data_IF_414024204676
#
_entry.id   IF_414024204676
#
_cell.length_a   1.000
_cell.length_b   1.000
_cell.length_c   1.000
_cell.angle_alpha   90.00
_cell.angle_beta   90.00
_cell.angle_gamma   90.00
#
_symmetry.space_group_name_H-M   'P 1'
#
loop_
_entity.id
_entity.type
_entity.pdbx_description
1 polymer ?
2 non-polymer ?
3 non-polymer ?
4 water ?
#
# COMPACT_ATOMS: atom_id res chain seq x y z
N UNK A 1 4.40 -2.99 -6.04
CA UNK A 1 5.46 -2.24 -6.79
C UNK A 1 6.79 -3.01 -6.89
N UNK A 2 7.02 -4.02 -6.03
CA UNK A 2 8.25 -4.81 -5.86
C UNK A 2 7.93 -6.11 -5.11
N UNK A 3 8.93 -6.99 -4.86
CA UNK A 3 8.69 -8.34 -4.36
C UNK A 3 8.10 -8.39 -2.94
N UNK A 4 8.29 -7.33 -2.16
CA UNK A 4 7.69 -7.25 -0.80
C UNK A 4 6.18 -7.06 -0.90
N UNK A 5 5.75 -6.14 -1.76
CA UNK A 5 4.33 -5.88 -2.06
C UNK A 5 3.72 -7.10 -2.74
N UNK A 6 4.49 -7.82 -3.55
CA UNK A 6 4.03 -9.08 -4.18
C UNK A 6 3.65 -10.12 -3.11
N UNK A 7 4.54 -10.35 -2.16
CA UNK A 7 4.27 -11.34 -1.09
C UNK A 7 3.07 -10.86 -0.25
N UNK A 8 3.06 -9.59 0.15
CA UNK A 8 1.92 -9.03 0.92
C UNK A 8 0.59 -9.25 0.21
N UNK A 9 0.53 -8.93 -1.10
CA UNK A 9 -0.70 -9.06 -1.89
C UNK A 9 -1.17 -10.51 -1.88
N UNK A 10 -0.23 -11.44 -2.05
CA UNK A 10 -0.56 -12.88 -2.12
C UNK A 10 -1.21 -13.35 -0.81
N UNK A 11 -0.75 -12.82 0.32
CA UNK A 11 -1.36 -13.12 1.64
C UNK A 11 -2.72 -12.43 1.75
N UNK A 12 -2.83 -11.15 1.35
CA UNK A 12 -4.12 -10.46 1.52
C UNK A 12 -5.20 -11.14 0.67
N UNK A 13 -4.88 -11.55 -0.57
CA UNK A 13 -5.92 -11.98 -1.54
C UNK A 13 -6.50 -13.33 -1.15
N UNK A 14 -5.79 -14.16 -0.38
CA UNK A 14 -6.29 -15.51 -0.04
C UNK A 14 -6.47 -15.72 1.45
N UNK A 15 -5.78 -14.96 2.31
CA UNK A 15 -5.74 -15.32 3.75
C UNK A 15 -6.28 -14.20 4.64
N UNK A 16 -7.10 -13.31 4.11
CA UNK A 16 -7.74 -12.28 4.99
C UNK A 16 -9.25 -12.25 4.78
N UNK A 17 -9.92 -11.83 5.86
CA UNK A 17 -11.38 -11.56 5.86
C UNK A 17 -11.56 -10.24 6.59
N UNK A 18 -12.71 -9.61 6.39
CA UNK A 18 -13.08 -8.44 7.21
C UNK A 18 -13.87 -8.96 8.41
N UNK A 19 -13.33 -8.74 9.61
CA UNK A 19 -14.00 -9.15 10.86
C UNK A 19 -14.66 -7.91 11.49
N UNK A 20 -15.91 -8.07 11.93
CA UNK A 20 -16.65 -6.98 12.59
C UNK A 20 -17.13 -7.48 13.97
N UNK A 21 -16.67 -6.81 15.03
CA UNK A 21 -17.16 -7.02 16.42
C UNK A 21 -17.91 -5.75 16.85
N UNK A 22 -18.36 -5.70 18.08
CA UNK A 22 -19.00 -4.47 18.64
C UNK A 22 -17.97 -3.35 18.82
N UNK A 23 -16.67 -3.66 18.75
CA UNK A 23 -15.56 -2.68 18.87
C UNK A 23 -15.07 -2.20 17.48
N UNK A 24 -15.70 -2.63 16.37
CA UNK A 24 -15.39 -2.15 15.01
C UNK A 24 -15.06 -3.23 13.99
N UNK A 25 -14.59 -2.77 12.83
CA UNK A 25 -14.05 -3.57 11.71
C UNK A 25 -12.54 -3.71 11.82
N UNK A 26 -12.06 -4.96 11.67
CA UNK A 26 -10.63 -5.33 11.74
C UNK A 26 -10.24 -6.17 10.51
N UNK A 27 -9.04 -5.95 10.02
CA UNK A 27 -8.33 -6.94 9.18
C UNK A 27 -8.17 -8.18 10.07
N UNK A 28 -8.49 -9.35 9.51
CA UNK A 28 -8.37 -10.64 10.23
C UNK A 28 -7.60 -11.59 9.29
N UNK A 29 -6.47 -12.08 9.79
CA UNK A 29 -5.60 -13.07 9.10
C UNK A 29 -6.11 -14.49 9.38
N UNK A 30 -6.44 -15.20 8.31
CA UNK A 30 -6.69 -16.65 8.44
C UNK A 30 -5.40 -17.44 8.27
N UNK A 31 -5.14 -18.40 9.15
CA UNK A 31 -3.83 -19.08 9.23
C UNK A 31 -3.91 -20.50 8.65
N UNK A 32 -4.95 -21.26 8.99
CA UNK A 32 -5.14 -22.63 8.47
C UNK A 32 -6.53 -23.07 8.87
N UNK A 33 -7.09 -24.04 8.14
CA UNK A 33 -8.43 -24.61 8.45
C UNK A 33 -9.40 -23.45 8.71
N UNK A 34 -10.07 -23.40 9.88
CA UNK A 34 -11.04 -22.30 10.17
C UNK A 34 -10.46 -21.42 11.28
N UNK A 35 -9.14 -21.36 11.40
CA UNK A 35 -8.44 -20.68 12.51
C UNK A 35 -7.86 -19.37 12.00
N UNK A 36 -8.20 -18.28 12.67
CA UNK A 36 -7.74 -16.92 12.32
C UNK A 36 -7.22 -16.21 13.57
N UNK A 37 -6.63 -15.03 13.37
CA UNK A 37 -6.16 -14.21 14.49
C UNK A 37 -6.67 -12.79 14.35
N UNK A 38 -6.74 -12.11 15.49
CA UNK A 38 -7.28 -10.72 15.57
C UNK A 38 -6.69 -10.11 16.84
N UNK A 39 -6.49 -8.77 16.94
CA UNK A 39 -6.04 -8.18 18.21
C UNK A 39 -7.08 -8.46 19.32
N UNK A 40 -6.53 -8.76 20.52
CA UNK A 40 -7.40 -9.12 21.67
C UNK A 40 -8.34 -7.95 22.00
N UNK A 41 -7.92 -6.70 21.80
CA UNK A 41 -8.85 -5.54 22.04
C UNK A 41 -10.08 -5.50 21.12
N UNK A 42 -10.20 -6.33 20.09
CA UNK A 42 -11.44 -6.47 19.29
C UNK A 42 -12.57 -7.05 20.11
N UNK A 43 -12.25 -7.71 21.23
CA UNK A 43 -13.25 -8.29 22.17
C UNK A 43 -14.21 -9.25 21.46
N UNK A 44 -13.65 -10.34 20.92
CA UNK A 44 -14.44 -11.35 20.19
C UNK A 44 -15.44 -11.96 21.17
N UNK A 45 -16.71 -12.07 20.77
CA UNK A 45 -17.71 -12.83 21.52
C UNK A 45 -18.13 -14.13 20.88
N UNK A 46 -19.36 -14.55 21.15
CA UNK A 46 -19.91 -15.85 20.69
C UNK A 46 -20.28 -15.79 19.19
N UNK A 47 -20.53 -14.59 18.66
CA UNK A 47 -20.95 -14.27 17.27
C UNK A 47 -20.04 -13.15 16.76
N UNK A 48 -19.56 -13.31 15.52
CA UNK A 48 -18.73 -12.28 14.86
C UNK A 48 -19.27 -12.15 13.42
N UNK A 49 -19.08 -11.01 12.76
CA UNK A 49 -19.40 -10.89 11.33
C UNK A 49 -18.11 -11.07 10.53
N UNK A 50 -18.14 -11.94 9.52
CA UNK A 50 -16.99 -12.26 8.64
C UNK A 50 -17.44 -11.92 7.21
N UNK A 51 -16.88 -10.85 6.63
CA UNK A 51 -17.30 -10.35 5.29
C UNK A 51 -18.81 -10.14 5.33
N UNK A 52 -19.31 -9.56 6.43
CA UNK A 52 -20.73 -9.18 6.68
C UNK A 52 -21.68 -10.39 6.76
N UNK A 53 -21.19 -11.60 6.99
CA UNK A 53 -21.99 -12.82 7.29
C UNK A 53 -21.91 -13.14 8.79
N UNK A 54 -23.06 -13.28 9.41
CA UNK A 54 -23.15 -13.71 10.83
C UNK A 54 -22.54 -15.10 11.01
N UNK A 55 -21.54 -15.19 11.88
CA UNK A 55 -20.70 -16.41 12.03
C UNK A 55 -20.58 -16.75 13.54
N UNK A 56 -20.88 -17.98 13.88
CA UNK A 56 -20.65 -18.49 15.24
C UNK A 56 -19.17 -18.63 15.50
N UNK A 57 -18.73 -18.22 16.67
CA UNK A 57 -17.34 -18.44 17.14
C UNK A 57 -17.27 -19.78 17.88
N UNK A 58 -16.51 -20.75 17.36
CA UNK A 58 -16.39 -22.09 17.98
C UNK A 58 -15.43 -22.04 19.16
N UNK A 59 -14.40 -21.20 19.13
CA UNK A 59 -13.42 -21.05 20.22
C UNK A 59 -12.73 -19.70 20.04
N UNK A 60 -12.40 -19.03 21.12
CA UNK A 60 -11.58 -17.79 21.09
C UNK A 60 -10.64 -17.80 22.29
N UNK A 61 -9.34 -17.71 22.06
CA UNK A 61 -8.33 -17.75 23.15
C UNK A 61 -7.42 -16.52 23.07
N UNK A 62 -7.47 -15.69 24.08
CA UNK A 62 -6.57 -14.54 24.25
C UNK A 62 -5.22 -15.05 24.76
N UNK A 63 -4.18 -14.96 23.97
CA UNK A 63 -2.88 -15.56 24.32
C UNK A 63 -2.15 -14.70 25.34
N UNK A 64 -1.44 -15.37 26.25
CA UNK A 64 -0.54 -14.72 27.22
C UNK A 64 0.76 -15.53 27.24
N UNK A 65 1.88 -14.91 27.51
CA UNK A 65 3.14 -15.68 27.65
C UNK A 65 3.18 -16.42 29.01
N UNK A 66 4.23 -17.20 29.18
CA UNK A 66 4.36 -18.02 30.40
C UNK A 66 4.76 -17.15 31.61
N UNK A 67 5.11 -15.87 31.44
CA UNK A 67 5.10 -14.88 32.58
C UNK A 67 3.65 -14.41 32.91
N UNK A 68 2.62 -14.89 32.24
CA UNK A 68 1.20 -14.48 32.39
C UNK A 68 1.11 -12.99 31.99
N UNK A 69 1.81 -12.62 30.93
CA UNK A 69 1.74 -11.25 30.35
C UNK A 69 0.96 -11.29 29.03
N UNK A 70 0.07 -10.33 28.82
CA UNK A 70 -0.70 -10.14 27.57
C UNK A 70 0.24 -10.23 26.34
N UNK A 71 -0.17 -10.96 25.29
CA UNK A 71 0.47 -10.90 23.94
C UNK A 71 -0.39 -10.16 22.91
N UNK A 72 -1.63 -9.83 23.25
CA UNK A 72 -2.53 -9.02 22.37
C UNK A 72 -2.95 -9.78 21.11
N UNK A 73 -2.76 -11.12 21.06
CA UNK A 73 -3.25 -11.97 19.96
C UNK A 73 -4.41 -12.79 20.51
N UNK A 74 -5.56 -12.75 19.86
CA UNK A 74 -6.64 -13.75 20.07
C UNK A 74 -6.69 -14.71 18.86
N UNK A 75 -6.68 -16.00 19.14
CA UNK A 75 -6.87 -17.06 18.12
C UNK A 75 -8.33 -17.42 18.13
N UNK A 76 -8.97 -17.34 16.96
CA UNK A 76 -10.44 -17.55 16.80
C UNK A 76 -10.63 -18.73 15.87
N UNK A 77 -11.45 -19.70 16.28
CA UNK A 77 -11.92 -20.74 15.35
C UNK A 77 -13.34 -20.40 14.92
N UNK A 78 -13.57 -20.26 13.61
CA UNK A 78 -14.83 -19.75 13.03
C UNK A 78 -15.68 -20.93 12.54
N UNK A 79 -16.99 -20.89 12.79
CA UNK A 79 -17.93 -21.87 12.19
C UNK A 79 -18.23 -21.47 10.74
N UNK A 80 -17.21 -21.55 9.90
CA UNK A 80 -17.26 -21.13 8.48
C UNK A 80 -17.30 -22.38 7.61
N UNK A 81 -17.89 -22.28 6.43
CA UNK A 81 -18.05 -23.43 5.51
C UNK A 81 -16.86 -23.60 4.58
N UNK A 82 -15.76 -22.92 4.84
CA UNK A 82 -14.61 -22.92 3.93
C UNK A 82 -13.32 -22.80 4.75
N UNK A 83 -12.27 -23.53 4.39
CA UNK A 83 -10.94 -23.45 5.03
C UNK A 83 -10.07 -22.36 4.39
N UNK A 84 -9.17 -21.81 5.17
CA UNK A 84 -8.06 -20.96 4.67
C UNK A 84 -6.97 -21.84 4.07
N UNK A 85 -6.31 -21.27 3.08
CA UNK A 85 -5.00 -21.79 2.63
C UNK A 85 -4.11 -21.91 3.85
N UNK A 86 -3.41 -23.00 4.06
CA UNK A 86 -2.48 -23.18 5.18
C UNK A 86 -1.20 -22.38 4.93
N UNK A 87 -0.97 -21.31 5.70
CA UNK A 87 0.23 -20.44 5.62
C UNK A 87 1.14 -20.61 6.82
N UNK A 88 0.99 -21.66 7.63
CA UNK A 88 1.83 -21.78 8.85
C UNK A 88 3.32 -21.90 8.51
N UNK A 89 3.69 -22.39 7.32
CA UNK A 89 5.12 -22.47 6.93
C UNK A 89 5.72 -21.09 6.69
N UNK A 90 4.92 -20.03 6.61
CA UNK A 90 5.47 -18.65 6.48
C UNK A 90 5.66 -17.95 7.84
N UNK A 91 5.36 -18.63 8.93
CA UNK A 91 5.48 -18.03 10.29
C UNK A 91 6.88 -18.26 10.83
N UNK A 92 7.50 -17.23 11.43
CA UNK A 92 8.80 -17.41 12.07
C UNK A 92 8.72 -18.36 13.26
N UNK A 93 9.83 -19.06 13.54
CA UNK A 93 9.86 -19.93 14.73
C UNK A 93 10.28 -19.15 15.98
N UNK A 94 11.07 -18.08 15.84
CA UNK A 94 11.60 -17.35 17.03
C UNK A 94 11.37 -15.84 16.91
N UNK A 95 11.55 -15.15 18.05
CA UNK A 95 11.51 -13.67 18.12
C UNK A 95 12.70 -13.14 17.31
N UNK A 96 12.51 -12.08 16.54
CA UNK A 96 13.60 -11.57 15.68
C UNK A 96 13.32 -10.13 15.30
N UNK A 97 14.33 -9.49 14.75
CA UNK A 97 14.22 -8.19 14.04
C UNK A 97 14.18 -8.48 12.54
N UNK A 98 13.68 -7.54 11.75
CA UNK A 98 13.47 -7.73 10.29
C UNK A 98 13.85 -6.47 9.52
N UNK A 99 14.23 -6.63 8.26
CA UNK A 99 14.30 -5.45 7.37
C UNK A 99 13.10 -5.42 6.41
N UNK A 100 12.71 -4.22 6.02
CA UNK A 100 11.93 -3.96 4.80
C UNK A 100 10.60 -4.74 4.91
N UNK A 101 9.78 -4.36 5.88
CA UNK A 101 8.43 -4.96 6.07
C UNK A 101 7.36 -4.11 5.37
N UNK A 102 6.21 -4.75 5.14
CA UNK A 102 4.97 -4.12 4.61
C UNK A 102 3.86 -4.44 5.59
N UNK A 103 3.07 -3.43 5.90
CA UNK A 103 1.83 -3.52 6.68
C UNK A 103 0.67 -3.44 5.70
N UNK A 104 -0.18 -4.47 5.68
CA UNK A 104 -1.30 -4.56 4.72
C UNK A 104 -2.64 -4.60 5.45
N UNK A 105 -3.59 -3.78 5.00
CA UNK A 105 -4.91 -3.61 5.62
C UNK A 105 -5.99 -3.77 4.57
N UNK A 106 -7.09 -4.40 4.94
CA UNK A 106 -8.26 -4.49 4.06
C UNK A 106 -9.55 -4.39 4.88
N UNK A 107 -10.15 -3.18 4.90
CA UNK A 107 -11.46 -2.97 5.55
C UNK A 107 -12.33 -2.15 4.59
N UNK A 108 -13.60 -1.89 4.99
CA UNK A 108 -14.52 -0.93 4.30
C UNK A 108 -13.88 0.47 4.22
N UNK A 109 -13.23 0.92 5.28
CA UNK A 109 -12.58 2.25 5.42
C UNK A 109 -11.28 2.29 4.57
N UNK A 110 -10.48 1.23 4.62
CA UNK A 110 -9.15 1.14 3.96
C UNK A 110 -9.02 -0.14 3.12
N UNK A 111 -9.66 -0.25 1.93
CA UNK A 111 -9.50 -1.40 1.07
C UNK A 111 -8.17 -1.35 0.31
N UNK A 112 -7.53 -2.52 0.18
CA UNK A 112 -6.36 -2.70 -0.68
C UNK A 112 -5.26 -1.72 -0.28
N UNK A 113 -5.02 -1.55 1.02
CA UNK A 113 -4.00 -0.63 1.56
C UNK A 113 -2.70 -1.38 1.86
N UNK A 114 -1.56 -0.89 1.37
CA UNK A 114 -0.23 -1.48 1.59
C UNK A 114 0.73 -0.37 2.00
N UNK A 115 1.43 -0.51 3.10
CA UNK A 115 2.33 0.55 3.66
C UNK A 115 3.73 -0.02 3.80
N UNK A 116 4.77 0.51 3.10
CA UNK A 116 6.15 0.12 3.34
C UNK A 116 6.61 0.77 4.65
N UNK A 117 6.75 -0.02 5.71
CA UNK A 117 7.07 0.50 7.07
C UNK A 117 8.57 0.44 7.36
N UNK A 118 9.40 -0.23 6.56
CA UNK A 118 10.86 -0.25 6.71
C UNK A 118 11.30 -1.21 7.78
N UNK A 119 12.33 -0.84 8.52
CA UNK A 119 12.98 -1.72 9.51
C UNK A 119 12.03 -2.03 10.67
N UNK A 120 12.01 -3.30 11.09
CA UNK A 120 11.18 -3.76 12.24
C UNK A 120 12.08 -4.20 13.40
N UNK A 121 11.94 -3.53 14.54
CA UNK A 121 12.71 -3.78 15.78
C UNK A 121 11.95 -4.82 16.66
N UNK A 122 12.65 -5.82 17.17
CA UNK A 122 12.13 -6.62 18.32
C UNK A 122 12.15 -5.71 19.56
N UNK A 123 11.07 -5.02 19.81
CA UNK A 123 10.93 -3.99 20.86
C UNK A 123 10.80 -4.67 22.24
N UNK A 124 10.02 -5.73 22.31
CA UNK A 124 9.79 -6.51 23.53
C UNK A 124 8.62 -5.98 24.32
N UNK A 125 8.92 -5.35 25.45
CA UNK A 125 7.89 -4.86 26.39
C UNK A 125 7.32 -3.53 25.89
N UNK A 126 5.99 -3.42 25.95
CA UNK A 126 5.24 -2.19 25.66
C UNK A 126 4.07 -2.13 26.65
N UNK A 127 3.89 -0.94 27.22
CA UNK A 127 2.63 -0.63 27.95
C UNK A 127 1.61 -0.16 26.92
N UNK A 128 0.77 -1.07 26.44
CA UNK A 128 -0.12 -0.86 25.32
C UNK A 128 -1.49 -0.49 25.85
N UNK A 129 -1.88 0.78 25.73
CA UNK A 129 -3.19 1.20 26.30
C UNK A 129 -3.31 0.93 27.80
N UNK A 130 -2.21 1.04 28.54
CA UNK A 130 -2.16 0.71 29.98
C UNK A 130 -1.98 -0.78 30.29
N UNK A 131 -1.93 -1.65 29.29
CA UNK A 131 -1.75 -3.10 29.55
C UNK A 131 -0.31 -3.48 29.25
N UNK A 132 0.47 -4.01 30.22
CA UNK A 132 1.78 -4.57 29.95
C UNK A 132 1.65 -5.68 28.88
N UNK A 133 2.46 -5.57 27.85
CA UNK A 133 2.36 -6.47 26.66
C UNK A 133 3.78 -6.91 26.28
N UNK A 134 3.98 -8.18 25.92
CA UNK A 134 5.30 -8.66 25.48
C UNK A 134 5.30 -9.01 23.99
N UNK A 135 6.50 -9.32 23.46
CA UNK A 135 6.70 -9.76 22.04
C UNK A 135 6.21 -8.71 21.05
N UNK A 136 6.48 -7.44 21.32
CA UNK A 136 6.07 -6.33 20.43
C UNK A 136 7.19 -6.02 19.42
N UNK A 137 6.76 -5.91 18.16
CA UNK A 137 7.56 -5.41 17.02
C UNK A 137 7.24 -3.93 16.85
N UNK A 138 8.26 -3.14 16.58
CA UNK A 138 8.07 -1.68 16.32
C UNK A 138 8.61 -1.28 14.94
N UNK A 139 7.89 -0.37 14.30
CA UNK A 139 8.29 0.24 13.00
C UNK A 139 8.00 1.72 13.09
N UNK A 140 8.83 2.50 12.37
CA UNK A 140 8.78 3.98 12.43
C UNK A 140 7.86 4.46 11.33
N UNK A 141 6.57 4.22 11.47
CA UNK A 141 5.53 4.76 10.55
C UNK A 141 4.36 5.23 11.42
N UNK A 142 3.82 6.43 11.11
CA UNK A 142 2.66 6.98 11.81
C UNK A 142 1.35 6.33 11.40
N UNK A 143 1.15 5.11 11.93
CA UNK A 143 -0.10 4.32 11.74
C UNK A 143 -1.27 5.03 12.47
N UNK A 144 -2.48 4.72 12.03
CA UNK A 144 -3.73 5.44 12.38
C UNK A 144 -4.79 4.40 12.73
N UNK A 145 -5.86 4.88 13.38
CA UNK A 145 -7.05 4.07 13.71
C UNK A 145 -7.60 3.55 12.37
N UNK A 146 -8.02 2.28 12.38
CA UNK A 146 -8.44 1.59 11.16
C UNK A 146 -7.42 0.55 10.70
N UNK A 147 -6.18 0.59 11.19
CA UNK A 147 -5.10 -0.34 10.74
C UNK A 147 -4.92 -1.54 11.69
N UNK A 148 -5.61 -1.61 12.83
CA UNK A 148 -5.45 -2.74 13.76
C UNK A 148 -5.89 -4.02 13.08
N UNK A 149 -5.06 -5.06 13.25
CA UNK A 149 -5.27 -6.36 12.60
C UNK A 149 -4.48 -6.46 11.31
N UNK A 150 -3.95 -5.32 10.83
CA UNK A 150 -3.16 -5.31 9.60
C UNK A 150 -2.08 -6.33 9.66
N UNK A 151 -1.77 -6.94 8.54
CA UNK A 151 -0.74 -7.99 8.50
C UNK A 151 0.64 -7.40 8.21
N UNK A 152 1.61 -7.77 9.00
CA UNK A 152 3.05 -7.38 8.79
C UNK A 152 3.78 -8.55 8.14
N UNK A 153 4.37 -8.31 6.95
CA UNK A 153 5.11 -9.34 6.21
C UNK A 153 6.48 -8.80 5.84
N UNK A 154 7.39 -9.74 5.64
CA UNK A 154 8.58 -9.52 4.78
C UNK A 154 8.41 -10.44 3.57
N UNK A 155 9.31 -10.35 2.58
CA UNK A 155 9.42 -11.43 1.57
C UNK A 155 9.57 -12.79 2.32
N UNK A 156 8.60 -13.65 2.12
CA UNK A 156 8.60 -15.04 2.54
C UNK A 156 8.13 -15.22 3.94
N UNK A 157 7.89 -14.14 4.73
CA UNK A 157 7.43 -14.36 6.14
C UNK A 157 6.26 -13.48 6.57
N UNK A 158 5.33 -14.09 7.29
CA UNK A 158 4.20 -13.38 7.96
C UNK A 158 4.60 -13.23 9.43
N UNK A 159 4.91 -11.99 9.90
CA UNK A 159 5.67 -11.84 11.16
C UNK A 159 4.81 -11.26 12.28
N UNK A 160 3.65 -10.68 12.01
CA UNK A 160 2.89 -10.03 13.08
C UNK A 160 1.59 -9.42 12.60
N UNK A 161 0.82 -8.94 13.57
CA UNK A 161 -0.44 -8.20 13.30
C UNK A 161 -0.38 -6.88 14.08
N UNK A 162 -0.75 -5.80 13.38
CA UNK A 162 -0.73 -4.43 13.94
C UNK A 162 -1.68 -4.32 15.13
N UNK A 163 -1.23 -3.76 16.28
CA UNK A 163 -2.09 -3.67 17.49
C UNK A 163 -2.12 -2.24 18.07
N UNK A 164 -1.25 -1.34 17.64
CA UNK A 164 -1.34 0.05 18.14
C UNK A 164 -0.29 0.97 17.59
N UNK A 165 -0.31 2.20 18.08
CA UNK A 165 0.75 3.16 17.71
C UNK A 165 0.77 4.34 18.67
N UNK A 166 1.76 5.21 18.56
CA UNK A 166 1.86 6.43 19.44
C UNK A 166 1.87 7.71 18.59
N UNK A 167 1.45 7.63 17.33
CA UNK A 167 1.40 8.77 16.41
C UNK A 167 2.62 8.86 15.52
N UNK A 168 3.80 8.43 15.97
CA UNK A 168 5.08 8.41 15.21
C UNK A 168 5.53 6.97 14.89
N UNK A 169 5.31 6.04 15.82
CA UNK A 169 5.68 4.60 15.67
C UNK A 169 4.41 3.75 15.68
N UNK A 170 4.54 2.57 15.05
CA UNK A 170 3.48 1.55 15.04
C UNK A 170 4.01 0.30 15.69
N UNK A 171 3.08 -0.50 16.23
CA UNK A 171 3.43 -1.68 17.04
C UNK A 171 2.61 -2.90 16.59
N UNK A 172 3.33 -4.03 16.45
CA UNK A 172 2.64 -5.28 16.06
C UNK A 172 2.93 -6.34 17.13
N UNK A 173 1.96 -7.23 17.32
CA UNK A 173 2.17 -8.48 18.08
C UNK A 173 2.81 -9.52 17.19
N UNK A 174 3.85 -10.18 17.65
CA UNK A 174 4.52 -11.24 16.88
C UNK A 174 3.56 -12.38 16.59
N UNK A 175 3.71 -13.01 15.41
CA UNK A 175 3.13 -14.34 15.16
C UNK A 175 4.30 -15.34 15.14
N UNK A 176 4.16 -16.41 15.91
CA UNK A 176 5.15 -17.47 15.99
C UNK A 176 4.49 -18.78 15.56
N UNK A 177 5.25 -19.62 14.87
CA UNK A 177 4.75 -20.94 14.42
C UNK A 177 4.14 -21.75 15.58
N UNK A 178 4.77 -21.65 16.76
CA UNK A 178 4.33 -22.44 17.95
C UNK A 178 2.92 -22.07 18.43
N UNK A 179 2.34 -20.95 18.03
CA UNK A 179 0.96 -20.61 18.45
C UNK A 179 -0.07 -21.49 17.72
N UNK A 180 0.29 -22.12 16.60
CA UNK A 180 -0.66 -22.76 15.64
C UNK A 180 -0.41 -24.23 15.36
N UNK A 181 0.32 -24.89 16.27
CA UNK A 181 0.47 -26.38 16.27
C UNK A 181 -0.90 -26.99 16.60
N UNK A 182 -1.29 -28.06 15.89
CA UNK A 182 -2.61 -28.74 16.00
C UNK A 182 -2.42 -30.24 16.25
N UNK B 2 -9.35 9.42 5.41
CA UNK B 2 -10.22 10.63 5.07
C UNK B 2 -11.08 10.37 3.83
N UNK B 3 -11.65 11.43 3.16
CA UNK B 3 -11.96 11.40 1.71
C UNK B 3 -10.75 11.22 0.74
N UNK B 4 -9.52 11.16 1.27
CA UNK B 4 -8.28 10.83 0.54
C UNK B 4 -8.36 9.49 -0.19
N UNK B 5 -8.81 8.41 0.47
CA UNK B 5 -8.97 7.07 -0.16
C UNK B 5 -10.08 7.05 -1.21
N UNK B 6 -11.24 7.68 -0.98
CA UNK B 6 -12.28 7.84 -2.01
C UNK B 6 -11.66 8.47 -3.27
N UNK B 7 -10.98 9.59 -3.08
CA UNK B 7 -10.42 10.38 -4.19
C UNK B 7 -9.42 9.51 -4.97
N UNK B 8 -8.52 8.84 -4.26
CA UNK B 8 -7.51 7.97 -4.91
C UNK B 8 -8.22 6.92 -5.73
N UNK B 9 -9.28 6.28 -5.17
CA UNK B 9 -10.05 5.24 -5.91
C UNK B 9 -10.75 5.79 -7.13
N UNK B 10 -11.33 7.00 -7.03
CA UNK B 10 -12.08 7.66 -8.13
C UNK B 10 -11.16 7.95 -9.33
N UNK B 11 -9.94 8.37 -9.00
CA UNK B 11 -8.91 8.60 -10.07
C UNK B 11 -8.40 7.26 -10.64
N UNK B 12 -8.17 6.28 -9.78
CA UNK B 12 -7.77 4.92 -10.25
C UNK B 12 -8.84 4.41 -11.24
N UNK B 13 -10.10 4.44 -10.83
CA UNK B 13 -11.20 3.74 -11.54
C UNK B 13 -11.35 4.30 -12.96
N UNK B 14 -11.42 5.61 -13.12
CA UNK B 14 -11.73 6.23 -14.42
C UNK B 14 -10.48 6.70 -15.19
N UNK B 15 -9.38 7.03 -14.48
CA UNK B 15 -8.26 7.75 -15.13
C UNK B 15 -6.96 6.94 -15.19
N UNK B 16 -6.91 5.70 -14.71
CA UNK B 16 -5.62 4.96 -14.68
C UNK B 16 -5.72 3.74 -15.60
N UNK B 17 -4.75 3.54 -16.50
CA UNK B 17 -4.66 2.38 -17.42
C UNK B 17 -3.31 1.72 -17.26
N UNK B 18 -3.18 0.48 -17.75
CA UNK B 18 -1.88 -0.24 -17.75
C UNK B 18 -1.19 0.05 -19.08
N UNK B 19 -0.02 0.66 -19.06
CA UNK B 19 0.73 0.94 -20.30
C UNK B 19 1.90 -0.03 -20.38
N UNK B 20 2.12 -0.65 -21.54
CA UNK B 20 3.28 -1.58 -21.69
C UNK B 20 4.13 -1.07 -22.87
N UNK B 21 5.38 -0.72 -22.56
CA UNK B 21 6.43 -0.29 -23.52
C UNK B 21 7.43 -1.45 -23.66
N UNK B 22 8.51 -1.20 -24.40
CA UNK B 22 9.62 -2.17 -24.56
C UNK B 22 10.15 -2.53 -23.17
N UNK B 23 10.04 -1.63 -22.18
CA UNK B 23 10.63 -1.82 -20.83
C UNK B 23 9.68 -2.63 -19.89
N UNK B 24 8.43 -2.82 -20.26
CA UNK B 24 7.44 -3.52 -19.43
C UNK B 24 6.29 -2.60 -19.03
N UNK B 25 5.63 -2.91 -17.92
CA UNK B 25 4.34 -2.29 -17.54
C UNK B 25 4.55 -1.13 -16.57
N UNK B 26 3.74 -0.09 -16.85
CA UNK B 26 3.75 1.16 -16.06
C UNK B 26 2.30 1.57 -15.80
N UNK B 27 2.09 2.10 -14.58
CA UNK B 27 0.83 2.78 -14.25
C UNK B 27 0.75 4.08 -15.08
N UNK B 28 -0.27 4.23 -15.90
CA UNK B 28 -0.38 5.44 -16.76
C UNK B 28 -1.61 6.24 -16.29
N UNK B 29 -1.45 7.57 -16.19
CA UNK B 29 -2.56 8.50 -15.88
C UNK B 29 -3.08 9.16 -17.15
N UNK B 30 -4.35 8.90 -17.48
CA UNK B 30 -5.04 9.68 -18.51
C UNK B 30 -5.56 11.00 -17.96
N UNK B 31 -5.31 12.11 -18.65
CA UNK B 31 -5.55 13.46 -18.07
C UNK B 31 -6.81 14.09 -18.72
N UNK B 32 -6.92 14.00 -20.01
CA UNK B 32 -8.10 14.50 -20.77
C UNK B 32 -8.01 14.02 -22.21
N UNK B 33 -9.14 13.99 -22.93
CA UNK B 33 -9.12 13.60 -24.37
C UNK B 33 -8.33 12.28 -24.52
N UNK B 34 -7.34 12.25 -25.43
CA UNK B 34 -6.49 11.02 -25.60
C UNK B 34 -5.06 11.31 -25.09
N UNK B 35 -4.96 12.21 -24.12
CA UNK B 35 -3.66 12.68 -23.57
C UNK B 35 -3.43 12.02 -22.23
N UNK B 36 -2.25 11.41 -22.06
CA UNK B 36 -1.88 10.66 -20.83
C UNK B 36 -0.43 11.02 -20.48
N UNK B 37 -0.03 10.63 -19.30
CA UNK B 37 1.38 10.81 -18.82
C UNK B 37 1.94 9.49 -18.33
N UNK B 38 3.25 9.42 -18.44
CA UNK B 38 4.03 8.23 -18.05
C UNK B 38 5.44 8.73 -17.72
N UNK B 39 6.22 8.08 -16.84
CA UNK B 39 7.60 8.49 -16.63
C UNK B 39 8.42 8.39 -17.92
N UNK B 40 9.34 9.35 -18.12
CA UNK B 40 10.20 9.39 -19.33
C UNK B 40 11.00 8.09 -19.43
N UNK B 41 11.42 7.49 -18.32
CA UNK B 41 12.25 6.27 -18.34
C UNK B 41 11.49 5.09 -18.91
N UNK B 42 10.17 5.18 -19.16
CA UNK B 42 9.39 4.09 -19.79
C UNK B 42 9.81 3.87 -21.25
N UNK B 43 10.46 4.84 -21.86
CA UNK B 43 10.97 4.75 -23.26
C UNK B 43 9.81 4.44 -24.22
N UNK B 44 8.84 5.35 -24.26
CA UNK B 44 7.68 5.25 -25.16
C UNK B 44 8.17 5.29 -26.63
N UNK B 45 7.66 4.35 -27.43
CA UNK B 45 7.99 4.26 -28.85
C UNK B 45 6.85 4.72 -29.73
N UNK B 46 6.77 4.11 -30.92
CA UNK B 46 5.72 4.46 -31.90
C UNK B 46 4.41 3.76 -31.53
N UNK B 47 4.54 2.60 -30.90
CA UNK B 47 3.39 1.75 -30.50
C UNK B 47 3.50 1.48 -29.00
N UNK B 48 2.36 1.47 -28.34
CA UNK B 48 2.30 1.11 -26.90
C UNK B 48 1.10 0.17 -26.71
N UNK B 49 1.15 -0.64 -25.65
CA UNK B 49 -0.07 -1.43 -25.27
C UNK B 49 -0.80 -0.69 -24.15
N UNK B 50 -2.12 -0.53 -24.28
CA UNK B 50 -2.97 0.15 -23.26
C UNK B 50 -4.02 -0.87 -22.83
N UNK B 51 -3.93 -1.40 -21.62
CA UNK B 51 -4.83 -2.50 -21.18
C UNK B 51 -4.80 -3.67 -22.19
N UNK B 52 -3.59 -4.01 -22.65
CA UNK B 52 -3.25 -5.17 -23.52
C UNK B 52 -3.67 -4.92 -24.97
N UNK B 53 -4.07 -3.70 -25.35
CA UNK B 53 -4.48 -3.33 -26.73
C UNK B 53 -3.32 -2.58 -27.42
N UNK B 54 -2.81 -3.12 -28.53
CA UNK B 54 -1.82 -2.41 -29.40
C UNK B 54 -2.39 -1.06 -29.85
N UNK B 55 -1.67 0.05 -29.52
CA UNK B 55 -2.20 1.44 -29.67
C UNK B 55 -1.08 2.30 -30.28
N UNK B 56 -1.38 2.97 -31.39
CA UNK B 56 -0.40 3.92 -31.97
C UNK B 56 -0.25 5.09 -31.00
N UNK B 57 0.99 5.52 -30.80
CA UNK B 57 1.29 6.80 -30.08
C UNK B 57 1.46 7.89 -31.16
N UNK B 58 0.52 8.80 -31.20
CA UNK B 58 0.54 9.88 -32.22
C UNK B 58 1.64 10.90 -31.94
N UNK B 59 1.92 11.14 -30.65
CA UNK B 59 2.87 12.18 -30.21
C UNK B 59 3.38 11.77 -28.84
N UNK B 60 4.67 12.01 -28.60
CA UNK B 60 5.32 11.83 -27.28
C UNK B 60 6.23 13.04 -27.06
N UNK B 61 6.07 13.69 -25.90
CA UNK B 61 6.90 14.84 -25.49
C UNK B 61 7.56 14.53 -24.15
N UNK B 62 8.89 14.47 -24.14
CA UNK B 62 9.70 14.29 -22.93
C UNK B 62 9.85 15.68 -22.32
N UNK B 63 9.04 16.03 -21.31
CA UNK B 63 8.94 17.42 -20.82
C UNK B 63 10.25 17.91 -20.18
N UNK B 64 10.56 19.16 -20.45
CA UNK B 64 11.67 19.93 -19.86
C UNK B 64 11.12 21.31 -19.49
N UNK B 65 11.71 21.93 -18.49
CA UNK B 65 11.25 23.28 -18.05
C UNK B 65 12.01 24.36 -18.84
N UNK B 66 11.75 25.61 -18.49
CA UNK B 66 12.31 26.76 -19.25
C UNK B 66 13.77 27.01 -18.91
N UNK B 67 14.35 26.31 -17.92
CA UNK B 67 15.80 26.21 -17.73
C UNK B 67 16.42 25.12 -18.63
N UNK B 68 15.59 24.42 -19.42
CA UNK B 68 16.03 23.30 -20.30
C UNK B 68 16.50 22.14 -19.42
N UNK B 69 15.76 21.87 -18.34
CA UNK B 69 16.08 20.77 -17.41
C UNK B 69 14.96 19.71 -17.49
N UNK B 70 15.37 18.46 -17.50
CA UNK B 70 14.44 17.31 -17.45
C UNK B 70 13.43 17.47 -16.32
N UNK B 71 12.18 17.06 -16.63
CA UNK B 71 11.09 16.92 -15.61
C UNK B 71 10.68 15.43 -15.41
N UNK B 72 11.13 14.52 -16.26
CA UNK B 72 10.90 13.07 -16.13
C UNK B 72 9.45 12.68 -16.44
N UNK B 73 8.65 13.57 -17.02
CA UNK B 73 7.24 13.29 -17.44
C UNK B 73 7.26 13.26 -18.95
N UNK B 74 6.70 12.22 -19.53
CA UNK B 74 6.39 12.18 -20.95
C UNK B 74 4.88 12.33 -21.12
N UNK B 75 4.46 13.30 -21.92
CA UNK B 75 3.04 13.44 -22.33
C UNK B 75 2.88 12.67 -23.63
N UNK B 76 1.86 11.80 -23.70
CA UNK B 76 1.54 11.04 -24.93
C UNK B 76 0.14 11.39 -25.44
N UNK B 77 -0.04 11.41 -26.78
CA UNK B 77 -1.36 11.48 -27.46
C UNK B 77 -1.60 10.13 -28.10
N UNK B 78 -2.66 9.43 -27.68
CA UNK B 78 -2.91 8.03 -28.08
C UNK B 78 -3.96 7.96 -29.22
N UNK B 79 -3.75 7.08 -30.19
CA UNK B 79 -4.73 6.78 -31.27
C UNK B 79 -5.75 5.75 -30.75
N UNK B 80 -6.76 6.21 -30.00
CA UNK B 80 -7.82 5.32 -29.42
C UNK B 80 -9.14 6.08 -29.29
N UNK B 81 -10.25 5.34 -29.34
CA UNK B 81 -11.60 5.94 -29.43
C UNK B 81 -11.97 6.51 -28.07
N UNK B 82 -11.67 5.77 -27.02
CA UNK B 82 -12.04 6.19 -25.65
C UNK B 82 -11.35 7.51 -25.36
N UNK B 83 -12.10 8.43 -24.74
CA UNK B 83 -11.60 9.72 -24.22
C UNK B 83 -11.54 9.64 -22.69
N UNK B 84 -10.45 10.13 -22.09
CA UNK B 84 -10.29 10.12 -20.63
C UNK B 84 -11.21 11.18 -20.01
N UNK B 85 -11.77 10.87 -18.86
CA UNK B 85 -12.47 11.87 -18.01
C UNK B 85 -11.50 13.02 -17.69
N UNK B 86 -11.89 14.28 -17.98
CA UNK B 86 -11.01 15.46 -17.75
C UNK B 86 -10.78 15.67 -16.25
N UNK B 87 -9.51 15.71 -15.79
CA UNK B 87 -9.10 15.91 -14.39
C UNK B 87 -8.11 17.06 -14.30
N UNK B 88 -8.06 17.90 -15.34
CA UNK B 88 -7.12 19.05 -15.35
C UNK B 88 -7.41 20.01 -14.20
N UNK B 89 -8.67 20.08 -13.76
CA UNK B 89 -9.06 20.96 -12.64
C UNK B 89 -8.58 20.44 -11.30
N UNK B 90 -8.05 19.18 -11.22
CA UNK B 90 -7.44 18.64 -9.98
C UNK B 90 -5.90 18.77 -9.92
N UNK B 91 -5.30 19.40 -10.92
CA UNK B 91 -3.82 19.58 -11.00
C UNK B 91 -3.44 20.88 -10.30
N UNK B 92 -2.44 20.86 -9.41
CA UNK B 92 -1.92 22.07 -8.77
C UNK B 92 -1.42 23.10 -9.80
N UNK B 93 -1.62 24.38 -9.47
CA UNK B 93 -1.14 25.51 -10.29
C UNK B 93 0.34 25.71 -10.03
N UNK B 94 0.78 25.45 -8.79
CA UNK B 94 2.16 25.80 -8.33
C UNK B 94 2.83 24.63 -7.63
N UNK B 95 4.16 24.70 -7.49
CA UNK B 95 4.98 23.79 -6.66
C UNK B 95 4.52 23.92 -5.20
N UNK B 96 4.40 22.81 -4.46
CA UNK B 96 3.89 22.86 -3.06
C UNK B 96 4.33 21.61 -2.27
N UNK B 97 4.21 21.69 -0.94
CA UNK B 97 4.29 20.56 0.02
C UNK B 97 2.86 20.08 0.30
N UNK B 98 2.71 18.80 0.68
CA UNK B 98 1.42 18.14 0.95
C UNK B 98 1.51 17.17 2.16
N UNK B 99 0.38 16.92 2.79
CA UNK B 99 0.26 15.86 3.84
C UNK B 99 -0.66 14.74 3.38
N UNK B 100 -0.48 13.53 3.93
CA UNK B 100 -1.56 12.50 3.85
C UNK B 100 -1.80 12.16 2.36
N UNK B 101 -0.71 11.94 1.61
CA UNK B 101 -0.80 11.56 0.18
C UNK B 101 -0.94 10.04 0.06
N UNK B 102 -1.48 9.61 -1.06
CA UNK B 102 -1.68 8.18 -1.44
C UNK B 102 -1.03 7.99 -2.82
N UNK B 103 -0.23 6.93 -2.96
CA UNK B 103 0.37 6.46 -4.21
C UNK B 103 -0.46 5.27 -4.67
N UNK B 104 -1.05 5.34 -5.86
CA UNK B 104 -1.98 4.34 -6.43
C UNK B 104 -1.37 3.65 -7.66
N UNK B 105 -1.11 2.35 -7.51
CA UNK B 105 -0.40 1.48 -8.48
C UNK B 105 -1.41 0.61 -9.22
N UNK B 106 -1.27 0.50 -10.54
CA UNK B 106 -2.15 -0.33 -11.33
C UNK B 106 -1.36 -0.98 -12.46
N UNK B 107 -1.02 -2.28 -12.30
CA UNK B 107 -0.38 -3.10 -13.37
C UNK B 107 -1.03 -4.47 -13.37
N UNK B 108 -0.59 -5.33 -14.29
CA UNK B 108 -1.18 -6.72 -14.31
C UNK B 108 -0.75 -7.46 -13.04
N UNK B 109 0.43 -7.16 -12.52
CA UNK B 109 1.00 -7.81 -11.32
C UNK B 109 0.38 -7.21 -10.04
N UNK B 110 0.07 -5.89 -10.06
CA UNK B 110 -0.36 -5.10 -8.88
C UNK B 110 -1.62 -4.34 -9.26
N UNK B 111 -2.76 -5.02 -9.37
CA UNK B 111 -3.98 -4.38 -9.80
C UNK B 111 -4.56 -3.56 -8.65
N UNK B 112 -5.07 -2.38 -8.90
CA UNK B 112 -5.74 -1.68 -7.75
C UNK B 112 -5.00 -1.76 -6.38
N UNK B 113 -3.75 -1.28 -6.23
CA UNK B 113 -2.95 -1.23 -4.97
C UNK B 113 -2.80 0.22 -4.46
N UNK B 114 -3.13 0.54 -3.22
CA UNK B 114 -3.07 1.91 -2.63
C UNK B 114 -2.04 1.96 -1.50
N UNK B 115 -1.05 2.85 -1.63
CA UNK B 115 0.11 2.97 -0.71
C UNK B 115 0.09 4.34 -0.06
N UNK B 116 -0.45 4.48 1.16
CA UNK B 116 -0.37 5.71 1.94
C UNK B 116 1.13 5.99 2.09
N UNK B 117 1.56 7.19 1.70
CA UNK B 117 2.99 7.57 1.85
C UNK B 117 3.14 8.69 2.89
N UNK B 118 2.06 9.43 3.11
CA UNK B 118 1.95 10.48 4.14
C UNK B 118 2.50 11.79 3.64
N UNK B 119 3.46 12.31 4.38
CA UNK B 119 4.02 13.66 4.14
C UNK B 119 4.86 13.68 2.85
N UNK B 120 4.55 14.65 2.03
CA UNK B 120 5.24 14.88 0.71
C UNK B 120 5.90 16.26 0.72
N UNK B 121 7.22 16.29 0.52
CA UNK B 121 8.01 17.55 0.45
C UNK B 121 8.20 17.96 -1.03
N UNK B 122 8.14 19.25 -1.31
CA UNK B 122 8.78 19.87 -2.49
C UNK B 122 10.31 19.76 -2.37
N UNK B 123 10.91 18.74 -2.94
CA UNK B 123 12.35 18.40 -2.78
C UNK B 123 13.15 19.23 -3.80
N UNK B 124 12.61 19.38 -5.02
CA UNK B 124 13.16 20.19 -6.10
C UNK B 124 14.12 19.40 -6.96
N UNK B 125 15.42 19.65 -6.80
CA UNK B 125 16.49 19.15 -7.67
C UNK B 125 16.84 17.74 -7.25
N UNK B 126 16.94 16.81 -8.22
CA UNK B 126 17.44 15.45 -8.00
C UNK B 126 18.27 15.01 -9.21
N UNK B 127 19.41 14.41 -8.96
CA UNK B 127 20.16 13.71 -10.02
C UNK B 127 19.60 12.31 -10.13
N UNK B 128 18.72 12.10 -11.10
CA UNK B 128 17.97 10.84 -11.25
C UNK B 128 18.60 9.99 -12.34
N UNK B 129 19.29 8.92 -11.93
CA UNK B 129 19.99 8.01 -12.88
C UNK B 129 21.04 8.75 -13.71
N UNK B 130 21.66 9.77 -13.12
CA UNK B 130 22.67 10.61 -13.79
C UNK B 130 22.09 11.81 -14.55
N UNK B 131 20.76 11.96 -14.59
CA UNK B 131 20.11 13.10 -15.28
C UNK B 131 19.61 14.14 -14.26
N UNK B 132 20.12 15.39 -14.33
CA UNK B 132 19.61 16.48 -13.52
C UNK B 132 18.10 16.69 -13.80
N UNK B 133 17.30 16.71 -12.74
CA UNK B 133 15.81 16.70 -12.81
C UNK B 133 15.25 17.73 -11.85
N UNK B 134 14.22 18.46 -12.30
CA UNK B 134 13.55 19.48 -11.47
C UNK B 134 12.17 18.97 -11.00
N UNK B 135 11.60 19.76 -10.07
CA UNK B 135 10.19 19.63 -9.59
C UNK B 135 9.93 18.23 -9.05
N UNK B 136 10.85 17.72 -8.26
CA UNK B 136 10.70 16.39 -7.61
C UNK B 136 10.00 16.58 -6.26
N UNK B 137 8.95 15.78 -6.03
CA UNK B 137 8.30 15.54 -4.72
C UNK B 137 8.94 14.33 -4.03
N UNK B 138 9.11 14.37 -2.70
CA UNK B 138 9.76 13.27 -1.98
C UNK B 138 8.85 12.82 -0.82
N UNK B 139 8.81 11.52 -0.60
CA UNK B 139 8.13 10.89 0.54
C UNK B 139 9.00 9.76 1.06
N UNK B 140 8.79 9.36 2.32
CA UNK B 140 9.46 8.16 2.82
C UNK B 140 9.04 6.96 1.98
N UNK B 141 9.93 6.03 1.70
CA UNK B 141 9.61 4.83 0.89
C UNK B 141 10.69 3.79 1.12
N UNK B 142 10.71 3.20 2.34
CA UNK B 142 11.80 2.28 2.74
C UNK B 142 11.63 0.87 2.17
N UNK B 143 11.81 0.77 0.87
CA UNK B 143 11.54 -0.42 0.05
C UNK B 143 12.32 -0.17 -1.25
N UNK B 144 12.81 -1.22 -1.87
CA UNK B 144 13.33 -1.14 -3.26
C UNK B 144 12.14 -1.61 -4.10
N UNK B 145 11.50 -0.63 -4.74
CA UNK B 145 10.39 -0.78 -5.69
C UNK B 145 10.97 -0.95 -7.10
N UNK B 146 10.22 -1.60 -7.99
CA UNK B 146 10.48 -1.61 -9.44
C UNK B 146 10.09 -0.29 -10.11
N UNK B 147 10.04 -0.34 -11.42
CA UNK B 147 9.90 0.84 -12.29
C UNK B 147 8.43 1.28 -12.45
N UNK B 148 7.44 0.47 -12.10
CA UNK B 148 6.10 0.61 -12.69
C UNK B 148 5.45 1.96 -12.30
N UNK B 149 5.88 2.55 -11.19
CA UNK B 149 5.33 3.82 -10.65
C UNK B 149 3.85 3.79 -10.31
N UNK B 150 3.22 4.95 -10.35
CA UNK B 150 1.88 5.13 -9.79
C UNK B 150 1.53 6.58 -9.62
N UNK B 151 0.28 6.83 -9.30
CA UNK B 151 -0.26 8.21 -9.28
C UNK B 151 -0.30 8.70 -7.85
N UNK B 152 0.20 9.91 -7.56
CA UNK B 152 0.16 10.48 -6.20
C UNK B 152 -0.96 11.52 -6.10
N UNK B 153 -1.84 11.28 -5.11
CA UNK B 153 -3.01 12.14 -4.83
C UNK B 153 -3.04 12.55 -3.38
N UNK B 154 -3.72 13.66 -3.17
CA UNK B 154 -4.17 14.09 -1.81
C UNK B 154 -5.67 14.25 -1.94
N UNK B 155 -6.36 14.59 -0.86
CA UNK B 155 -7.78 14.98 -1.01
C UNK B 155 -7.84 16.15 -1.99
N UNK B 156 -8.56 15.97 -3.08
CA UNK B 156 -8.90 16.99 -4.06
C UNK B 156 -7.83 17.30 -5.08
N UNK B 157 -6.65 16.66 -5.03
CA UNK B 157 -5.57 17.00 -5.99
C UNK B 157 -4.83 15.76 -6.50
N UNK B 158 -4.50 15.83 -7.78
CA UNK B 158 -3.57 14.86 -8.45
C UNK B 158 -2.21 15.55 -8.58
N UNK B 159 -1.25 15.17 -7.76
CA UNK B 159 -0.04 16.01 -7.54
C UNK B 159 1.17 15.49 -8.29
N UNK B 160 1.21 14.24 -8.70
CA UNK B 160 2.44 13.77 -9.33
C UNK B 160 2.38 12.30 -9.70
N UNK B 161 3.42 11.83 -10.38
CA UNK B 161 3.56 10.41 -10.77
C UNK B 161 4.92 9.96 -10.28
N UNK B 162 4.96 8.77 -9.68
CA UNK B 162 6.19 8.19 -9.12
C UNK B 162 7.24 7.90 -10.20
N UNK B 163 8.45 8.41 -10.02
CA UNK B 163 9.53 8.22 -11.03
C UNK B 163 10.77 7.50 -10.50
N UNK B 164 10.95 7.32 -9.19
CA UNK B 164 12.12 6.60 -8.68
C UNK B 164 12.26 6.60 -7.18
N UNK B 165 13.43 6.20 -6.69
CA UNK B 165 13.68 6.10 -5.24
C UNK B 165 15.11 5.66 -4.94
N UNK B 166 15.56 5.81 -3.68
CA UNK B 166 16.96 5.50 -3.26
C UNK B 166 16.94 4.42 -2.17
N UNK B 167 15.81 3.68 -2.02
CA UNK B 167 15.62 2.57 -1.05
C UNK B 167 15.13 3.02 0.33
N UNK B 168 15.27 4.31 0.64
CA UNK B 168 14.82 5.04 1.84
C UNK B 168 13.70 6.02 1.50
N UNK B 169 13.89 6.76 0.40
CA UNK B 169 12.95 7.82 -0.06
C UNK B 169 12.42 7.47 -1.45
N UNK B 170 11.20 7.93 -1.70
CA UNK B 170 10.50 7.82 -2.98
C UNK B 170 10.34 9.20 -3.60
N UNK B 171 10.35 9.22 -4.95
CA UNK B 171 10.38 10.50 -5.73
C UNK B 171 9.30 10.46 -6.80
N UNK B 172 8.55 11.54 -6.89
CA UNK B 172 7.52 11.78 -7.90
C UNK B 172 7.83 13.04 -8.67
N UNK B 173 7.54 13.04 -9.94
CA UNK B 173 7.53 14.25 -10.79
C UNK B 173 6.24 14.99 -10.54
N UNK B 174 6.30 16.30 -10.32
CA UNK B 174 5.08 17.11 -10.15
C UNK B 174 4.23 17.13 -11.42
N UNK B 175 2.89 17.11 -11.27
CA UNK B 175 1.97 17.49 -12.35
C UNK B 175 1.45 18.90 -12.03
N UNK B 176 1.53 19.78 -13.01
CA UNK B 176 1.09 21.17 -12.90
C UNK B 176 0.04 21.43 -13.98
N UNK B 177 -0.91 22.31 -13.65
CA UNK B 177 -2.02 22.62 -14.57
C UNK B 177 -1.49 23.15 -15.94
N UNK B 178 -0.42 23.94 -15.87
CA UNK B 178 0.17 24.59 -17.08
C UNK B 178 0.75 23.60 -18.10
N UNK B 179 0.99 22.34 -17.73
CA UNK B 179 1.52 21.37 -18.71
C UNK B 179 0.49 20.96 -19.78
N UNK B 180 -0.79 21.18 -19.46
CA UNK B 180 -1.96 20.70 -20.24
C UNK B 180 -2.91 21.84 -20.68
N UNK B 181 -2.53 23.10 -20.53
CA UNK B 181 -3.25 24.27 -21.11
C UNK B 181 -2.85 24.52 -22.57
X LIG C 1 -5.33 -0.85 24.16
X LIG C 1 -5.85 -3.14 25.83
X LIG C 1 -4.78 -3.16 24.78
X LIG C 1 -5.13 -2.22 23.64
X LIG C 1 -6.54 -0.06 21.84
X LIG C 1 -5.32 0.35 23.05
X LIG C 1 -5.75 1.54 23.71
X LIG C 1 -4.04 0.32 22.43
X LIG C 1 -6.39 -0.79 25.19
X LIG C 1 -6.06 -1.73 26.34
X LIG C 1 -5.52 -4.03 26.90
X LIG D 1 9.68 -18.71 8.10
X LIG D 1 9.53 -20.07 8.70
X LIG D 1 9.96 -18.95 6.36
X LIG D 1 11.31 -18.17 8.54
X LIG E 1 -10.48 -17.20 -1.84
X LIG E 1 -11.89 -17.77 -1.82
X LIG E 1 -10.34 -16.14 -0.41
X LIG E 1 -10.49 -15.92 -3.09
X LIG F 1 -0.20 18.95 -23.77
X LIG F 1 0.03 18.37 -25.13
X LIG F 1 -1.95 19.00 -23.55
X LIG F 1 0.07 20.70 -23.92
X LIG G 1 19.07 8.56 -7.73
X LIG G 1 18.86 7.95 -9.09
X LIG G 1 19.17 7.15 -6.63
X LIG G 1 17.49 9.16 -7.18
#
# INVERSE_FOLDING_TARGET
>A
MGPGFDFAQAIMKKNTVIARTEKGEFTMLGVYDRVAVIPTHASVGEIIYINDVETRVLDACALRDLTDTNLEITIVKLDRNQKFRDIRHFLPRCEDDYNDAVLSVHTSKFPNMYIPVGQVTNYGFLNLGGTPTHRILMYNFPTRAGQCGGVVTTTGKVIGIHVGGNGAQGFAAMLLHSYFTD
>B
MGPGFDFAQAIMKKNTVIARTEKGEFTMLGVYDRVAVIPTHASVGEIIYINDVETRVLDACALRDLTDTNLEITIVKLDRNQKFRDIRHFLPRCEDDYNDAVLSVHTSKFPNMYIPVGQVTNYGFLNLGGTPTHRILMYNFPTRAGQCGGVVTTTGKVIGIHVGGNGAQGFAAMLLHSYFTD
>C hetero
1 LPU N1 C4 C5 C6 C1 S1 O1 O2 C2 C3 O3
>D hetero
1 DMS S O C1 C2
>E hetero
1 DMS S O C1 C2
>F hetero
1 DMS S O C1 C2
>G hetero
1 DMS S O C1 C2
#
